data_IF_857766931402
#
_entry.id   IF_857766931402
#
_cell.length_a   1.000
_cell.length_b   1.000
_cell.length_c   1.000
_cell.angle_alpha   90.00
_cell.angle_beta   90.00
_cell.angle_gamma   90.00
#
_symmetry.space_group_name_H-M   'P 1'
#
loop_
_entity.id
_entity.type
_entity.pdbx_description
1 polymer ?
#
# COMPACT_ATOMS: atom_id res chain seq x y z
N UNK A 1 -29.58 -20.46 2.47
CA UNK A 1 -29.20 -20.09 1.44
C UNK A 1 -27.97 -20.62 1.12
N UNK A 2 -27.15 -21.51 -0.35
CA UNK A 2 -26.21 -21.89 -0.02
C UNK A 2 -25.93 -21.23 -1.17
N UNK A 3 -24.34 -20.84 -1.75
CA UNK A 3 -23.11 -22.00 -1.18
C UNK A 3 -22.97 -21.21 0.43
N UNK A 4 -22.54 -21.93 1.24
CA UNK A 4 -21.92 -21.06 2.50
C UNK A 4 -20.19 -20.75 2.06
N UNK A 5 -19.37 -19.96 2.23
CA UNK A 5 -17.87 -20.06 2.23
C UNK A 5 -17.12 -21.18 2.63
N UNK A 6 -16.24 -21.48 2.05
CA UNK A 6 -15.05 -22.60 1.88
C UNK A 6 -14.30 -22.45 3.50
N UNK A 7 -14.08 -21.85 3.70
CA UNK A 7 -13.66 -20.66 4.83
C UNK A 7 -14.29 -20.48 5.91
N UNK A 8 -14.52 -20.93 7.36
CA UNK A 8 -15.08 -20.46 8.25
C UNK A 8 -15.00 -20.41 9.70
N UNK A 9 -14.38 -19.07 10.14
CA UNK A 9 -15.01 -17.62 9.42
C UNK A 9 -13.62 -17.58 7.56
N UNK A 10 -14.63 -17.27 6.89
CA UNK A 10 -12.93 -16.22 6.07
C UNK A 10 -12.35 -15.51 7.19
N UNK A 11 -10.84 -14.92 6.66
CA UNK A 11 -10.32 -14.27 6.85
C UNK A 11 -10.54 -12.92 6.50
N UNK A 12 -10.68 -11.95 7.78
CA UNK A 12 -11.26 -10.04 7.49
C UNK A 12 -9.99 -9.14 7.45
N UNK A 13 -9.98 -8.66 6.60
CA UNK A 13 -8.62 -7.75 6.39
C UNK A 13 -9.13 -5.91 6.50
N UNK A 14 -8.79 -5.47 7.74
CA UNK A 14 -9.62 -4.13 7.95
C UNK A 14 -8.65 -3.02 7.69
N UNK A 15 -9.37 -2.59 6.76
CA UNK A 15 -8.58 -1.09 5.83
C UNK A 15 -8.13 -0.05 6.93
N UNK A 16 -7.20 0.31 7.02
CA UNK A 16 -6.79 1.31 8.47
C UNK A 16 -6.18 2.44 7.62
N UNK A 17 -6.28 3.93 7.17
CA UNK A 17 -5.60 5.02 6.48
C UNK A 17 -5.28 6.30 7.49
N UNK A 18 -5.30 6.33 8.57
CA UNK A 18 -5.23 7.23 9.33
C UNK A 18 -3.88 8.14 9.70
N UNK A 19 -3.73 9.33 8.58
CA UNK A 19 -2.30 9.96 8.23
C UNK A 19 -1.96 10.52 9.57
N UNK A 20 -0.53 10.17 9.70
CA UNK A 20 0.27 9.80 11.16
C UNK A 20 0.47 11.77 11.16
N UNK A 21 0.68 12.41 10.43
CA UNK A 21 1.06 14.15 10.51
C UNK A 21 -0.51 14.59 10.48
N UNK A 22 -1.85 14.34 10.26
CA UNK A 22 -2.65 14.79 9.56
C UNK A 22 -4.13 14.59 10.87
N UNK A 23 -4.06 13.60 11.11
CA UNK A 23 -5.16 13.04 11.96
C UNK A 23 -4.74 13.60 13.44
N UNK A 24 -6.08 13.73 14.19
CA UNK A 24 -5.64 13.46 15.53
C UNK A 24 -5.39 12.23 15.82
N UNK A 25 -4.45 12.31 17.65
CA UNK A 25 -3.75 11.22 18.20
C UNK A 25 -4.79 10.42 18.41
N UNK A 26 -6.06 10.45 18.88
CA UNK A 26 -7.42 9.79 19.31
C UNK A 26 -7.91 9.00 18.20
N UNK A 27 -7.78 9.85 16.78
CA UNK A 27 -8.38 9.09 15.56
C UNK A 27 -7.55 8.03 15.44
N UNK A 28 -6.12 8.27 15.53
CA UNK A 28 -5.34 7.16 14.79
C UNK A 28 -5.46 5.80 15.52
N UNK A 29 -5.53 6.45 16.99
CA UNK A 29 -5.42 5.03 17.74
C UNK A 29 -6.80 4.30 17.90
N UNK A 30 -7.83 5.08 17.62
CA UNK A 30 -9.05 4.42 17.31
C UNK A 30 -9.27 3.61 15.61
N UNK A 31 -8.71 3.95 15.17
CA UNK A 31 -8.45 3.68 13.60
C UNK A 31 -8.01 2.22 13.72
N UNK A 32 -6.63 2.53 14.29
CA UNK A 32 -5.30 1.16 14.79
C UNK A 32 -6.00 0.34 15.11
N UNK A 33 -6.38 0.44 16.58
CA UNK A 33 -7.01 -0.29 17.34
C UNK A 33 -8.25 -1.47 17.06
N UNK A 34 -8.85 -0.84 15.94
CA UNK A 34 -10.38 -1.87 15.13
C UNK A 34 -9.60 -2.57 14.49
N UNK A 35 -8.43 -2.17 13.71
CA UNK A 35 -7.09 -3.11 13.14
C UNK A 35 -7.16 -4.29 13.97
N UNK A 36 -5.99 -4.13 15.34
CA UNK A 36 -5.49 -4.53 16.02
C UNK A 36 -6.74 -5.84 16.74
N UNK A 37 -7.95 -5.50 17.03
CA UNK A 37 -9.17 -5.93 17.31
C UNK A 37 -9.69 -7.17 16.53
N UNK A 38 -10.15 -6.54 15.21
CA UNK A 38 -10.97 -7.21 14.04
C UNK A 38 -9.53 -8.19 13.25
N UNK A 39 -9.28 -7.74 12.46
CA UNK A 39 -8.36 -8.03 11.94
C UNK A 39 -7.39 -9.39 11.57
N UNK A 40 -7.68 -10.07 10.48
CA UNK A 40 -6.76 -11.09 10.17
C UNK A 40 -6.02 -10.50 9.38
N UNK A 41 -5.71 -9.57 9.35
CA UNK A 41 -4.97 -8.69 7.95
C UNK A 41 -4.83 -7.49 7.76
N UNK A 42 -4.10 -6.67 7.72
CA UNK A 42 -4.03 -4.64 7.53
C UNK A 42 -3.63 -4.44 5.85
N UNK A 43 -4.89 -4.07 5.92
CA UNK A 43 -4.31 -2.92 4.25
C UNK A 43 -4.25 -1.21 4.70
N UNK A 44 -3.02 -0.88 4.04
CA UNK A 44 -2.49 0.70 3.73
C UNK A 44 -2.71 0.95 2.62
N UNK A 45 -3.12 2.38 2.40
CA UNK A 45 -2.20 2.94 1.32
C UNK A 45 -1.25 4.38 2.20
N UNK A 46 -0.55 3.69 3.33
CA UNK A 46 0.45 4.94 4.42
C UNK A 46 1.86 5.34 2.80
N UNK A 47 2.23 6.05 3.08
CA UNK A 47 3.81 6.31 2.18
C UNK A 47 4.15 7.74 3.22
N UNK A 48 4.95 7.54 3.34
CA UNK A 48 6.37 7.28 3.18
C UNK A 48 6.29 5.75 3.62
N UNK A 49 7.32 4.95 3.93
CA UNK A 49 7.83 3.61 4.34
C UNK A 49 7.86 3.98 5.61
N UNK A 50 8.20 4.51 6.50
CA UNK A 50 8.36 4.89 7.78
C UNK A 50 7.19 5.23 8.34
N UNK A 51 6.00 5.80 7.41
CA UNK A 51 4.56 6.04 8.03
C UNK A 51 3.88 4.34 7.91
N UNK A 52 4.28 3.89 7.04
CA UNK A 52 4.02 2.29 7.00
C UNK A 52 4.67 1.56 8.62
N UNK A 53 5.82 1.37 8.82
CA UNK A 53 6.12 1.03 10.02
C UNK A 53 5.92 1.40 11.07
N UNK A 54 5.53 2.45 11.28
CA UNK A 54 5.15 2.97 12.54
C UNK A 54 3.45 2.60 12.35
N UNK A 55 2.92 2.61 11.76
CA UNK A 55 1.43 2.34 11.58
C UNK A 55 1.47 0.93 11.79
N UNK A 56 2.40 0.15 11.28
CA UNK A 56 2.06 -1.42 11.83
C UNK A 56 2.94 -1.70 12.99
N UNK A 57 3.55 -1.00 13.78
CA UNK A 57 4.54 -1.02 14.86
C UNK A 57 3.01 -1.20 16.05
N UNK A 58 2.54 0.50 16.27
CA UNK A 58 1.19 0.45 16.97
C UNK A 58 0.07 -0.83 17.00
N UNK A 59 0.16 -1.08 15.50
CA UNK A 59 -1.12 -2.13 15.34
C UNK A 59 -0.92 -3.49 16.09
N UNK A 60 0.86 -3.84 15.91
CA UNK A 60 1.38 -4.95 16.82
C UNK A 60 1.39 -4.61 18.63
N UNK A 61 0.91 -3.45 19.09
CA UNK A 61 1.14 -2.68 20.53
C UNK A 61 -0.56 -2.67 20.99
N UNK A 62 -1.13 -2.69 20.30
CA UNK A 62 -2.50 -2.40 20.18
C UNK A 62 -3.23 -4.07 20.30
N UNK A 63 -2.68 -4.93 19.69
CA UNK A 63 -3.09 -6.03 19.43
C UNK A 63 -2.96 -6.87 20.76
N UNK A 64 -2.10 -6.53 21.56
CA UNK A 64 -1.38 -6.90 23.13
C UNK A 64 -2.85 -6.69 24.18
N UNK A 65 -3.43 -5.37 24.10
CA UNK A 65 -4.50 -4.71 24.43
C UNK A 65 -5.84 -5.69 24.48
N UNK A 66 -5.66 -7.33 23.58
CA UNK A 66 -7.21 -7.64 23.42
C UNK A 66 -6.55 -9.38 23.17
N UNK A 67 -5.49 -9.42 23.81
CA UNK A 67 -4.96 -10.91 23.90
C UNK A 67 -4.78 -11.14 22.41
N UNK A 68 -4.66 -10.54 21.46
CA UNK A 68 -4.04 -11.06 20.48
C UNK A 68 -2.62 -10.88 19.99
N UNK A 69 -1.81 -11.55 18.71
CA UNK A 69 -0.84 -10.81 18.13
C UNK A 69 -0.65 -10.75 16.50
N UNK A 70 -0.30 -9.32 16.18
CA UNK A 70 -0.62 -8.69 14.42
C UNK A 70 1.03 -9.37 13.97
N UNK A 71 2.03 -10.27 14.98
CA UNK A 71 3.31 -10.25 14.28
C UNK A 71 3.54 -11.00 13.45
N UNK A 72 2.83 -12.01 13.05
CA UNK A 72 2.41 -12.47 11.68
C UNK A 72 1.57 -12.59 11.58
N UNK A 73 0.62 -11.42 11.26
CA UNK A 73 -0.52 -11.26 10.34
C UNK A 73 -0.36 -10.53 9.62
N UNK A 74 -0.64 -10.89 7.76
CA UNK A 74 -0.30 -10.34 6.80
C UNK A 74 -0.74 -8.58 6.90
N UNK A 75 0.42 -7.42 6.72
CA UNK A 75 0.48 -6.25 6.63
C UNK A 75 0.60 -5.80 4.92
N UNK A 76 -0.62 -5.42 3.92
CA UNK A 76 -0.63 -4.86 3.23
C UNK A 76 -0.19 -3.69 2.76
N UNK A 77 0.10 -3.33 1.52
CA UNK A 77 0.02 -1.94 0.77
C UNK A 77 -0.52 -1.84 -0.03
N UNK A 78 -1.47 -0.82 -0.43
CA UNK A 78 -2.05 -0.63 -1.66
C UNK A 78 -1.44 0.65 -2.79
N UNK A 79 -0.79 0.27 -3.71
CA UNK A 79 0.66 0.82 -4.21
C UNK A 79 0.26 1.51 -5.69
N UNK A 80 1.08 1.94 -6.03
CA UNK A 80 0.95 2.47 -7.30
C UNK A 80 2.48 1.95 -8.12
N UNK A 81 2.30 1.76 -9.42
CA UNK A 81 3.74 1.32 -9.78
C UNK A 81 3.61 1.74 -11.19
N UNK A 82 4.52 3.16 -11.97
CA UNK A 82 4.74 3.74 -13.08
C UNK A 82 6.39 3.21 -13.57
N UNK A 83 6.08 2.03 -14.50
CA UNK A 83 7.81 2.06 -15.52
C UNK A 83 8.03 2.35 -16.50
N UNK A 84 8.97 3.06 -15.93
CA UNK A 84 9.71 3.97 -17.31
C UNK A 84 10.83 4.70 -17.08
N UNK A 85 11.72 4.32 -18.14
CA UNK A 85 13.67 4.65 -18.31
C UNK A 85 13.59 6.14 -17.61
N UNK A 86 12.51 6.94 -18.39
CA UNK A 86 12.62 8.34 -18.02
C UNK A 86 11.66 8.72 -16.13
N UNK A 87 12.38 9.07 -15.44
CA UNK A 87 11.62 9.08 -14.80
C UNK A 87 10.75 9.85 -14.46
N UNK A 88 11.00 11.10 -15.05
CA UNK A 88 10.08 12.31 -14.98
C UNK A 88 9.00 12.05 -15.86
N UNK A 89 9.03 11.12 -17.10
CA UNK A 89 7.97 10.95 -18.13
C UNK A 89 6.86 9.66 -17.30
N UNK A 90 7.51 9.11 -16.09
CA UNK A 90 6.29 8.33 -15.17
C UNK A 90 5.68 9.12 -14.43
N UNK A 91 6.66 9.70 -13.55
CA UNK A 91 5.69 10.83 -12.71
C UNK A 91 4.57 11.78 -13.42
N UNK A 92 4.89 12.37 -14.88
CA UNK A 92 4.11 13.37 -15.72
C UNK A 92 2.77 12.45 -15.86
N UNK A 93 3.21 11.19 -16.58
CA UNK A 93 1.57 10.47 -16.53
C UNK A 93 1.14 9.90 -15.34
N UNK A 94 1.83 9.60 -14.50
CA UNK A 94 0.98 9.38 -13.31
C UNK A 94 0.31 10.47 -12.28
N UNK A 95 0.80 11.57 -13.08
CA UNK A 95 0.38 12.45 -12.08
C UNK A 95 -1.44 13.04 -13.06
N UNK A 96 -0.83 13.29 -14.38
CA UNK A 96 -2.31 13.25 -15.43
C UNK A 96 -3.32 12.03 -15.28
N UNK A 97 -2.65 10.99 -15.15
CA UNK A 97 -3.99 9.82 -15.19
C UNK A 97 -4.41 10.17 -13.61
N UNK A 98 -4.42 10.09 -12.93
CA UNK A 98 -4.20 10.21 -11.21
C UNK A 98 -5.82 11.47 -11.00
N UNK A 99 -4.86 12.35 -12.23
CA UNK A 99 -6.35 13.73 -11.99
C UNK A 99 -7.40 13.47 -12.81
N UNK A 100 -7.32 12.67 -13.68
CA UNK A 100 -8.25 12.28 -14.81
C UNK A 100 -9.66 11.36 -13.50
N UNK A 101 -8.46 10.28 -13.42
CA UNK A 101 -9.57 9.32 -12.56
C UNK A 101 -10.14 9.86 -11.22
N UNK A 102 -9.25 10.48 -10.65
CA UNK A 102 -9.75 11.56 -9.24
C UNK A 102 -10.31 12.98 -9.56
N UNK A 103 -10.55 13.32 -10.26
CA UNK A 103 -11.65 14.36 -10.64
C UNK A 103 -12.44 15.15 -9.51
N UNK A 104 -12.20 16.18 -9.31
CA UNK A 104 -11.61 17.80 -9.21
C UNK A 104 -10.21 17.64 -8.58
N UNK A 105 -9.67 16.67 -8.26
CA UNK A 105 -8.16 16.60 -7.53
C UNK A 105 -7.05 16.91 -8.30
N UNK A 106 -6.01 17.50 -7.67
CA UNK A 106 -4.64 17.86 -8.25
C UNK A 106 -3.63 17.04 -6.96
N UNK A 107 -3.07 16.75 -7.86
CA UNK A 107 -1.65 16.18 -6.81
C UNK A 107 -0.24 17.11 -7.43
N UNK A 108 0.58 17.19 -5.96
CA UNK A 108 1.81 17.51 -5.93
C UNK A 108 2.86 16.70 -6.44
N UNK A 109 3.77 16.70 -7.23
CA UNK A 109 4.90 15.99 -7.37
C UNK A 109 5.41 14.97 -6.28
N UNK A 110 5.15 15.34 -5.08
CA UNK A 110 5.77 15.13 -3.97
C UNK A 110 4.42 13.84 -3.89
N UNK A 111 3.35 14.25 -3.81
CA UNK A 111 2.45 13.52 -3.23
C UNK A 111 2.27 12.35 -4.56
N UNK A 112 2.75 12.32 -5.96
CA UNK A 112 2.64 11.26 -7.05
C UNK A 112 3.92 10.63 -6.59
N UNK A 113 5.47 11.40 -6.31
CA UNK A 113 6.44 10.30 -5.88
C UNK A 113 6.81 9.49 -4.66
N UNK A 114 5.50 10.02 -3.73
CA UNK A 114 5.59 9.11 -2.77
C UNK A 114 4.21 8.36 -2.70
N UNK A 115 3.33 7.97 -3.63
CA UNK A 115 2.38 7.57 -3.70
C UNK A 115 2.82 6.41 -5.03
N UNK A 116 3.36 6.68 -5.80
CA UNK A 116 3.54 6.14 -7.00
C UNK A 116 5.23 5.82 -7.23
N UNK A 117 5.47 4.35 -7.12
CA UNK A 117 6.63 4.52 -7.91
C UNK A 117 7.14 4.53 -9.37
N UNK A 118 7.86 5.50 -9.47
CA UNK A 118 8.09 6.37 -10.69
C UNK A 118 9.43 5.96 -11.01
N UNK A 119 9.51 5.38 -12.33
CA UNK A 119 11.31 5.37 -12.82
C UNK A 119 11.55 3.99 -13.39
N UNK A 120 12.81 3.46 -13.55
CA UNK A 120 13.23 2.36 -14.09
C UNK A 120 12.67 1.46 -13.63
N UNK A 121 13.30 0.18 -14.32
CA UNK A 121 12.39 -1.00 -12.71
C UNK A 121 13.05 -1.00 -12.32
N UNK A 122 14.69 -0.87 -11.58
CA UNK A 122 15.42 -1.30 -10.72
C UNK A 122 15.13 0.17 -9.71
N UNK A 123 14.62 1.46 -10.03
CA UNK A 123 14.31 2.26 -9.34
C UNK A 123 12.88 2.05 -8.92
N UNK A 124 12.00 1.22 -9.28
CA UNK A 124 10.51 0.40 -9.23
C UNK A 124 10.76 -0.78 -8.17
N UNK A 125 11.85 -1.39 -8.13
CA UNK A 125 12.19 -2.15 -7.55
C UNK A 125 12.92 -1.91 -5.54
N UNK A 126 14.06 -0.63 -5.89
CA UNK A 126 13.80 -0.21 -4.78
C UNK A 126 13.18 0.66 -3.91
N UNK A 127 12.21 1.41 -4.32
CA UNK A 127 11.11 1.96 -3.99
C UNK A 127 10.23 0.60 -3.17
N UNK A 128 9.76 -0.52 -3.91
CA UNK A 128 8.75 -1.10 -3.37
C UNK A 128 9.73 -2.12 -2.15
N UNK A 129 10.85 -2.53 -2.24
CA UNK A 129 11.44 -3.62 -1.33
C UNK A 129 12.23 -2.48 -0.19
N UNK A 130 12.04 -0.79 -0.14
CA UNK A 130 11.96 0.20 0.73
C UNK A 130 10.53 -0.42 1.56
N UNK A 131 9.62 -0.61 1.29
CA UNK A 131 8.41 -1.10 1.92
C UNK A 131 8.20 -2.21 2.41
N UNK A 132 8.72 -3.67 1.79
CA UNK A 132 9.05 -4.58 2.32
C UNK A 132 9.75 -4.80 3.21
N UNK A 133 10.95 -3.92 3.40
CA UNK A 133 11.87 -3.85 4.84
C UNK A 133 11.37 -3.50 6.01
N UNK A 134 10.28 -1.99 5.68
CA UNK A 134 9.37 -1.70 6.77
C UNK A 134 8.39 -2.70 7.05
N UNK A 135 8.24 -4.05 6.65
CA UNK A 135 7.09 -4.98 7.31
C UNK A 135 5.85 -4.85 6.43
N UNK A 136 5.67 -4.58 4.97
CA UNK A 136 4.72 -4.83 4.26
C UNK A 136 4.99 -6.43 4.12
N UNK A 137 4.37 -7.33 4.11
CA UNK A 137 3.84 -8.20 3.56
C UNK A 137 3.21 -8.90 2.33
N UNK A 138 2.45 -7.85 1.64
CA UNK A 138 1.96 -8.08 0.34
C UNK A 138 1.86 -6.34 -0.08
N UNK A 139 2.17 -6.59 -1.32
CA UNK A 139 1.90 -5.34 -2.15
C UNK A 139 0.85 -5.49 -3.33
N UNK A 140 -0.24 -4.44 -3.33
CA UNK A 140 -1.24 -4.76 -4.33
C UNK A 140 -0.76 -3.65 -5.20
N UNK A 141 -0.34 -3.87 -6.36
CA UNK A 141 -0.41 -2.73 -7.58
C UNK A 141 -1.49 -2.06 -8.34
N UNK A 142 -1.45 -1.01 -8.33
CA UNK A 142 -1.87 -0.40 -9.54
C UNK A 142 -1.16 -0.07 -10.08
N UNK A 143 -1.66 0.17 -11.99
CA UNK A 143 -0.72 1.04 -12.71
C UNK A 143 -1.76 2.35 -13.43
N UNK A 144 -1.18 3.54 -12.96
CA UNK A 144 -1.26 4.56 -13.14
C UNK A 144 -0.67 5.42 -14.93
N UNK A 145 -1.52 4.01 -15.68
CA UNK A 145 -0.87 4.82 -16.85
C UNK A 145 -2.03 4.16 -18.12
N UNK A 146 -1.88 4.58 -19.36
CA UNK A 146 -2.95 4.70 -20.05
C UNK A 146 -2.47 3.49 -21.05
N UNK A 147 -1.31 3.00 -20.77
CA UNK A 147 -1.11 1.46 -21.37
C UNK A 147 -0.92 0.23 -20.20
N UNK A 148 -2.06 0.34 -19.55
CA UNK A 148 -2.35 -1.13 -17.85
C UNK A 148 -1.39 -1.97 -18.53
N UNK A 149 -1.71 -2.83 -19.80
CA UNK A 149 -1.39 -3.93 -20.60
C UNK A 149 0.30 -4.51 -20.66
N UNK A 150 0.73 -3.02 -20.87
CA UNK A 150 1.64 -3.24 -21.02
C UNK A 150 3.06 -2.92 -19.58
N UNK A 151 2.24 -2.19 -19.00
CA UNK A 151 2.87 -2.06 -17.25
C UNK A 151 2.74 -3.31 -16.65
N UNK A 152 1.46 -3.72 -16.96
CA UNK A 152 1.92 -5.45 -16.11
C UNK A 152 2.85 -6.18 -16.76
N UNK A 153 3.00 -6.43 -17.86
CA UNK A 153 3.84 -7.18 -18.12
C UNK A 153 5.36 -6.78 -17.76
N UNK A 154 5.61 -5.44 -18.57
CA UNK A 154 6.97 -5.09 -17.79
C UNK A 154 7.13 -5.25 -16.47
N UNK A 155 6.04 -4.94 -15.33
CA UNK A 155 6.29 -5.40 -13.77
C UNK A 155 6.31 -7.06 -14.03
N UNK A 156 5.59 -8.13 -14.18
CA UNK A 156 5.92 -9.61 -14.37
C UNK A 156 7.10 -9.98 -14.48
N UNK A 157 7.82 -8.98 -15.97
CA UNK A 157 8.91 -9.69 -15.81
C UNK A 157 10.38 -8.46 -15.94
N UNK A 158 10.07 -7.88 -15.36
CA UNK A 158 11.07 -6.49 -14.80
C UNK A 158 11.43 -5.91 -13.42
N UNK A 159 10.06 -6.30 -12.73
CA UNK A 159 10.14 -5.95 -11.51
C UNK A 159 10.11 -6.91 -10.48
N UNK A 160 8.76 -7.68 -10.61
CA UNK A 160 8.49 -9.00 -9.85
C UNK A 160 9.61 -9.61 -9.45
N UNK A 161 10.88 -10.47 -10.47
CA UNK A 161 11.51 -11.47 -9.78
C UNK A 161 12.44 -11.30 -9.23
N UNK A 162 12.80 -9.82 -9.14
CA UNK A 162 13.51 -8.89 -7.99
C UNK A 162 12.93 -8.86 -6.74
N UNK A 163 12.20 -8.74 -6.43
CA UNK A 163 11.38 -9.08 -5.20
C UNK A 163 11.07 -10.31 -4.43
N UNK A 164 11.42 -11.58 -4.79
CA UNK A 164 11.38 -12.47 -4.06
C UNK A 164 12.29 -13.23 -3.28
#
# INVERSE_FOLDING_TARGET
>A
MQPKPVQSPPPIWVIGNPGLRRAASNVIERNLRRVARLGDGWMTTAWPPEDFAELRRRICEYAKDYDRSFDHLPCALYYNLNINEDREAAIEESQKYLESYYTPQRFSRETVEGWVACGSPEQCVEQLRSFVDAGASDILLRFPSWDQSRQFERCVNEVLPHLT
#
